data_IF_989965379429
#
_entry.id   IF_989965379429
#
_cell.length_a   1.000
_cell.length_b   1.000
_cell.length_c   1.000
_cell.angle_alpha   90.00
_cell.angle_beta   90.00
_cell.angle_gamma   90.00
#
_symmetry.space_group_name_H-M   'P 1'
#
loop_
_entity.id
_entity.type
_entity.pdbx_description
1 polymer ?
2 non-polymer ?
3 non-polymer ?
4 water ?
#
# COMPACT_ATOMS: atom_id res chain seq x y z
N UNK A 3 3.17 10.24 23.40
CA UNK A 3 3.34 8.80 23.22
C UNK A 3 4.42 8.15 24.08
N UNK A 4 4.21 6.85 24.42
CA UNK A 4 5.28 6.10 25.04
C UNK A 4 6.51 6.08 24.13
N UNK A 5 7.63 5.81 24.74
CA UNK A 5 8.83 5.63 23.90
C UNK A 5 8.77 4.43 23.04
N UNK A 6 9.22 4.43 21.83
CA UNK A 6 9.27 3.20 21.02
C UNK A 6 10.16 2.18 21.74
N UNK A 7 9.82 0.92 21.61
CA UNK A 7 10.53 -0.16 22.29
C UNK A 7 11.41 -0.89 21.34
N UNK A 8 12.72 -0.57 21.27
CA UNK A 8 13.63 -1.17 20.34
C UNK A 8 13.88 -2.64 20.66
N UNK A 9 13.85 -3.06 21.91
CA UNK A 9 14.04 -4.48 22.20
C UNK A 9 12.88 -5.26 21.72
N UNK A 10 11.69 -4.73 21.79
CA UNK A 10 10.46 -5.31 21.28
C UNK A 10 10.56 -5.37 19.76
N UNK A 11 10.96 -4.27 19.11
CA UNK A 11 11.15 -4.28 17.67
C UNK A 11 12.15 -5.32 17.24
N UNK A 12 13.23 -5.45 17.93
CA UNK A 12 14.26 -6.45 17.61
C UNK A 12 13.65 -7.86 17.68
N UNK A 13 12.85 -8.14 18.72
CA UNK A 13 12.23 -9.46 18.86
C UNK A 13 11.25 -9.73 17.72
N UNK A 14 10.48 -8.71 17.31
CA UNK A 14 9.57 -8.86 16.19
C UNK A 14 10.32 -9.28 14.94
N UNK A 15 11.41 -8.58 14.61
CA UNK A 15 12.14 -8.92 13.42
C UNK A 15 12.73 -10.31 13.52
N UNK A 16 13.25 -10.65 14.69
CA UNK A 16 13.87 -11.96 14.85
C UNK A 16 12.81 -13.10 14.68
N UNK A 17 11.64 -12.85 15.23
CA UNK A 17 10.53 -13.81 15.05
C UNK A 17 10.18 -13.93 13.56
N UNK A 18 10.11 -12.82 12.84
CA UNK A 18 9.75 -12.87 11.37
C UNK A 18 10.81 -13.71 10.66
N UNK A 19 12.08 -13.56 10.97
CA UNK A 19 13.05 -14.42 10.32
C UNK A 19 12.86 -15.91 10.65
N UNK A 20 12.53 -16.14 11.93
CA UNK A 20 12.31 -17.57 12.36
C UNK A 20 11.09 -18.15 11.65
N UNK A 21 10.20 -17.34 11.13
CA UNK A 21 9.01 -17.78 10.45
C UNK A 21 9.18 -17.78 8.88
N UNK A 22 10.34 -17.37 8.37
CA UNK A 22 10.66 -17.57 6.93
C UNK A 22 10.88 -16.29 6.19
N UNK A 23 10.87 -15.11 6.85
CA UNK A 23 11.32 -13.94 6.07
C UNK A 23 12.81 -13.97 5.94
N UNK A 24 13.36 -13.85 4.74
CA UNK A 24 14.83 -13.72 4.65
C UNK A 24 15.38 -12.51 5.41
N UNK A 25 14.63 -11.41 5.33
CA UNK A 25 15.05 -10.15 5.95
C UNK A 25 13.80 -9.44 6.47
N UNK A 26 14.03 -8.59 7.48
CA UNK A 26 12.89 -7.81 8.02
C UNK A 26 13.45 -6.56 8.65
N UNK A 27 12.78 -5.47 8.55
CA UNK A 27 13.34 -4.19 9.04
C UNK A 27 12.26 -3.18 9.38
N UNK A 28 12.66 -2.14 10.13
CA UNK A 28 11.70 -1.16 10.57
C UNK A 28 12.44 0.14 10.83
N UNK A 29 11.76 1.24 10.43
CA UNK A 29 12.27 2.60 10.74
C UNK A 29 11.16 3.39 11.41
N UNK A 30 11.48 3.99 12.56
CA UNK A 30 10.55 4.89 13.26
C UNK A 30 11.14 6.31 13.16
N UNK A 31 10.29 7.27 12.73
CA UNK A 31 10.68 8.66 12.90
C UNK A 31 9.88 9.13 14.11
N UNK A 32 10.52 9.23 15.28
CA UNK A 32 9.85 9.65 16.53
C UNK A 32 10.08 11.15 16.70
N UNK A 33 9.33 11.97 16.04
CA UNK A 33 9.40 13.40 16.23
C UNK A 33 10.85 13.92 16.18
N UNK A 34 11.56 13.39 15.16
CA UNK A 34 12.92 13.82 14.92
C UNK A 34 14.04 12.98 15.56
N UNK A 35 13.64 11.95 16.31
CA UNK A 35 14.61 10.93 16.74
C UNK A 35 14.38 9.65 16.00
N UNK A 36 15.38 9.15 15.29
CA UNK A 36 15.15 7.96 14.48
C UNK A 36 15.42 6.64 15.21
N UNK A 37 14.55 5.63 14.97
CA UNK A 37 14.88 4.26 15.39
C UNK A 37 14.96 3.46 14.12
N UNK A 38 16.03 2.65 13.99
CA UNK A 38 16.13 1.81 12.76
C UNK A 38 16.73 0.48 13.12
N UNK A 39 16.06 -0.55 12.70
CA UNK A 39 16.50 -1.93 12.99
C UNK A 39 16.28 -2.75 11.73
N UNK A 40 17.15 -3.75 11.53
CA UNK A 40 17.00 -4.68 10.42
C UNK A 40 17.67 -5.98 10.79
N UNK A 41 17.17 -7.11 10.31
CA UNK A 41 17.83 -8.38 10.56
C UNK A 41 17.68 -9.22 9.30
N UNK A 42 18.75 -9.95 8.98
CA UNK A 42 18.66 -10.89 7.84
C UNK A 42 19.17 -10.21 6.53
N UNK A 43 18.71 -10.80 5.43
CA UNK A 43 19.31 -10.58 4.13
C UNK A 43 18.36 -9.95 3.12
N UNK A 44 18.89 -9.05 2.35
CA UNK A 44 18.25 -8.48 1.15
C UNK A 44 18.27 -9.48 0.01
N UNK A 45 19.34 -10.26 -0.10
CA UNK A 45 19.48 -11.24 -1.17
C UNK A 45 19.94 -12.51 -0.49
N UNK A 46 19.10 -13.56 -0.52
CA UNK A 46 19.38 -14.80 0.22
C UNK A 46 20.37 -15.66 -0.51
N UNK A 47 20.53 -15.46 -1.83
CA UNK A 47 21.48 -16.24 -2.57
C UNK A 47 22.89 -15.67 -2.42
N UNK A 48 23.08 -14.35 -2.32
CA UNK A 48 24.39 -13.79 -2.12
C UNK A 48 24.68 -13.48 -0.67
N UNK A 49 23.65 -13.44 0.23
CA UNK A 49 23.95 -13.12 1.65
C UNK A 49 23.98 -11.66 2.01
N UNK A 50 23.80 -10.75 1.04
CA UNK A 50 23.82 -9.31 1.30
C UNK A 50 22.74 -8.96 2.33
N UNK A 51 23.22 -8.23 3.36
CA UNK A 51 22.29 -7.84 4.46
C UNK A 51 21.21 -6.89 4.06
N UNK A 52 20.01 -7.02 4.59
CA UNK A 52 18.96 -6.03 4.39
C UNK A 52 19.26 -4.89 5.27
N UNK A 53 18.89 -3.68 4.87
CA UNK A 53 19.10 -2.47 5.64
C UNK A 53 17.99 -1.48 5.39
N UNK A 54 17.74 -0.56 6.31
CA UNK A 54 16.57 0.29 6.24
C UNK A 54 16.65 1.25 5.08
N UNK A 55 17.80 1.34 4.39
CA UNK A 55 17.81 2.23 3.20
C UNK A 55 17.49 1.48 1.93
N UNK A 56 17.31 0.15 1.99
CA UNK A 56 17.03 -0.59 0.78
C UNK A 56 15.69 -0.21 0.22
N UNK A 57 15.62 0.02 -1.10
CA UNK A 57 14.31 0.21 -1.69
C UNK A 57 13.51 -1.09 -1.83
N UNK A 58 12.18 -0.98 -1.94
CA UNK A 58 11.34 -2.16 -2.04
C UNK A 58 10.00 -1.80 -2.65
N UNK A 59 9.24 -2.80 -3.03
CA UNK A 59 7.91 -2.61 -3.59
C UNK A 59 6.88 -2.49 -2.45
N UNK A 60 6.10 -1.37 -2.40
CA UNK A 60 5.24 -1.05 -1.26
C UNK A 60 3.85 -1.65 -1.47
N UNK A 61 3.57 -2.28 -2.64
CA UNK A 61 2.26 -2.84 -2.85
C UNK A 61 1.15 -1.88 -2.63
N UNK A 62 0.10 -2.27 -1.93
CA UNK A 62 -1.12 -1.53 -1.82
C UNK A 62 -0.94 -0.24 -1.06
N UNK A 63 0.20 0.06 -0.44
CA UNK A 63 0.45 1.44 0.07
C UNK A 63 0.30 2.45 -1.08
N UNK A 64 0.50 1.98 -2.30
CA UNK A 64 0.25 2.83 -3.48
C UNK A 64 -1.11 3.47 -3.45
N UNK A 65 -2.10 2.79 -2.92
CA UNK A 65 -3.46 3.38 -2.91
C UNK A 65 -3.47 4.69 -2.18
N UNK A 66 -2.68 4.90 -1.11
CA UNK A 66 -2.66 6.19 -0.44
C UNK A 66 -2.06 7.27 -1.36
N UNK A 67 -1.05 6.94 -2.20
CA UNK A 67 -0.57 7.94 -3.12
C UNK A 67 -1.67 8.33 -4.13
N UNK A 68 -2.35 7.27 -4.67
CA UNK A 68 -3.45 7.55 -5.57
C UNK A 68 -4.50 8.37 -4.94
N UNK A 69 -4.87 8.08 -3.71
CA UNK A 69 -5.91 8.88 -3.03
C UNK A 69 -5.47 10.30 -2.80
N UNK A 70 -4.22 10.58 -2.48
CA UNK A 70 -3.75 11.99 -2.30
C UNK A 70 -3.92 12.69 -3.58
N UNK A 71 -3.56 12.11 -4.73
CA UNK A 71 -3.70 12.84 -6.00
C UNK A 71 -5.16 13.10 -6.25
N UNK A 72 -6.06 12.10 -6.08
CA UNK A 72 -7.50 12.33 -6.31
C UNK A 72 -8.02 13.39 -5.37
N UNK A 73 -7.58 13.45 -4.14
CA UNK A 73 -8.15 14.45 -3.19
C UNK A 73 -7.64 15.84 -3.51
N UNK A 74 -6.43 15.96 -4.06
CA UNK A 74 -5.96 17.25 -4.61
C UNK A 74 -6.81 17.62 -5.81
N UNK A 75 -7.21 16.68 -6.64
CA UNK A 75 -8.16 17.06 -7.76
C UNK A 75 -9.45 17.53 -7.22
N UNK A 76 -9.89 16.97 -6.08
CA UNK A 76 -11.12 17.42 -5.44
C UNK A 76 -10.92 18.86 -5.00
N UNK A 77 -9.83 19.19 -4.34
CA UNK A 77 -9.50 20.54 -3.90
C UNK A 77 -9.49 21.50 -5.08
N UNK A 78 -9.06 21.04 -6.26
CA UNK A 78 -8.96 21.87 -7.46
C UNK A 78 -10.32 21.99 -8.17
N UNK A 79 -11.35 21.31 -7.70
CA UNK A 79 -12.65 21.36 -8.34
C UNK A 79 -12.79 20.50 -9.58
N UNK A 80 -11.88 19.57 -9.84
CA UNK A 80 -11.94 18.73 -11.02
C UNK A 80 -12.66 17.41 -10.82
N UNK A 81 -12.96 17.09 -9.55
CA UNK A 81 -13.52 15.84 -9.12
C UNK A 81 -14.52 16.06 -8.00
N UNK A 82 -15.65 15.45 -8.01
CA UNK A 82 -16.59 15.52 -6.90
C UNK A 82 -16.68 14.09 -6.32
N UNK A 83 -16.40 13.95 -5.01
CA UNK A 83 -16.39 12.61 -4.41
C UNK A 83 -17.76 11.91 -4.55
N UNK A 84 -18.85 12.67 -4.64
CA UNK A 84 -20.16 12.01 -4.61
C UNK A 84 -20.73 11.94 -6.04
N UNK A 85 -19.93 12.31 -7.04
CA UNK A 85 -20.37 12.08 -8.42
C UNK A 85 -20.18 10.62 -8.82
N UNK A 86 -21.00 10.12 -9.72
CA UNK A 86 -20.77 8.82 -10.34
C UNK A 86 -19.42 8.66 -10.96
N UNK A 87 -18.79 7.48 -10.82
CA UNK A 87 -17.58 7.28 -11.64
C UNK A 87 -17.83 7.48 -13.11
N UNK A 88 -18.98 6.99 -13.60
CA UNK A 88 -19.26 7.10 -15.03
C UNK A 88 -19.48 8.55 -15.47
N UNK A 89 -19.64 9.51 -14.55
CA UNK A 89 -19.74 10.89 -14.98
C UNK A 89 -18.45 11.31 -15.66
N UNK A 90 -17.28 10.76 -15.18
CA UNK A 90 -15.97 11.09 -15.71
C UNK A 90 -15.43 10.08 -16.65
N UNK A 91 -15.82 8.82 -16.48
CA UNK A 91 -15.39 7.71 -17.32
C UNK A 91 -16.67 7.09 -17.93
N UNK A 92 -17.31 7.66 -18.92
CA UNK A 92 -18.65 7.24 -19.40
C UNK A 92 -18.64 5.76 -19.83
N UNK A 93 -19.67 5.06 -19.39
CA UNK A 93 -19.93 3.63 -19.64
C UNK A 93 -18.91 2.70 -19.05
N UNK A 94 -18.07 3.21 -18.13
CA UNK A 94 -17.05 2.31 -17.62
C UNK A 94 -17.69 1.21 -16.79
N UNK A 95 -18.55 1.60 -15.88
CA UNK A 95 -19.08 0.66 -14.93
C UNK A 95 -20.51 0.35 -15.23
N UNK A 96 -21.04 -0.79 -14.84
CA UNK A 96 -22.43 -1.18 -15.21
C UNK A 96 -23.48 -0.37 -14.49
N UNK A 97 -23.14 0.33 -13.41
CA UNK A 97 -24.11 1.01 -12.62
C UNK A 97 -23.62 2.41 -12.38
N UNK A 98 -24.38 3.41 -12.80
CA UNK A 98 -24.00 4.79 -12.49
C UNK A 98 -24.13 5.10 -11.02
N UNK A 99 -24.79 4.37 -10.15
CA UNK A 99 -24.80 4.79 -8.74
C UNK A 99 -23.49 4.48 -8.05
N UNK A 100 -22.52 3.91 -8.79
CA UNK A 100 -21.20 3.75 -8.16
C UNK A 100 -20.45 5.09 -8.23
N UNK A 101 -20.19 5.61 -7.04
CA UNK A 101 -19.56 6.94 -6.95
C UNK A 101 -18.09 6.88 -6.64
N UNK A 102 -17.36 8.01 -6.83
CA UNK A 102 -15.92 8.06 -6.59
C UNK A 102 -15.67 7.77 -5.14
N UNK A 103 -16.44 8.31 -4.19
CA UNK A 103 -16.21 8.05 -2.76
C UNK A 103 -16.37 6.58 -2.43
N UNK A 104 -17.37 5.91 -3.06
CA UNK A 104 -17.53 4.46 -2.79
C UNK A 104 -16.33 3.69 -3.34
N UNK A 105 -15.81 4.05 -4.49
CA UNK A 105 -14.60 3.39 -5.00
C UNK A 105 -13.46 3.57 -4.06
N UNK A 106 -13.22 4.78 -3.57
CA UNK A 106 -12.04 5.07 -2.79
C UNK A 106 -12.09 4.47 -1.42
N UNK A 107 -13.28 4.05 -0.96
CA UNK A 107 -13.44 3.44 0.36
C UNK A 107 -13.80 1.95 0.28
N UNK A 108 -13.67 1.37 -0.90
CA UNK A 108 -13.96 -0.05 -1.11
C UNK A 108 -15.39 -0.40 -0.76
N UNK A 109 -16.31 0.48 -1.13
CA UNK A 109 -17.72 0.23 -0.90
C UNK A 109 -18.44 0.10 -2.23
N UNK A 110 -17.75 -0.04 -3.32
CA UNK A 110 -18.36 0.00 -4.65
C UNK A 110 -18.99 -1.30 -5.10
N UNK A 111 -18.64 -2.38 -4.46
CA UNK A 111 -19.08 -3.67 -5.02
C UNK A 111 -18.28 -4.24 -6.12
N UNK A 112 -17.27 -3.52 -6.65
CA UNK A 112 -16.55 -4.07 -7.77
C UNK A 112 -15.76 -5.30 -7.32
N UNK A 113 -15.93 -6.40 -8.11
CA UNK A 113 -15.17 -7.63 -7.87
C UNK A 113 -13.67 -7.43 -8.04
N UNK A 114 -12.89 -8.05 -7.14
CA UNK A 114 -11.48 -7.92 -7.23
C UNK A 114 -10.92 -8.97 -8.24
N UNK A 115 -10.53 -8.53 -9.43
CA UNK A 115 -9.98 -9.41 -10.51
C UNK A 115 -8.77 -10.19 -10.01
N UNK A 116 -8.08 -9.67 -8.97
CA UNK A 116 -6.87 -10.41 -8.56
C UNK A 116 -7.30 -11.72 -7.95
N UNK A 117 -8.53 -11.93 -7.54
CA UNK A 117 -8.93 -13.26 -7.06
C UNK A 117 -8.92 -14.26 -8.17
N UNK A 118 -9.01 -13.83 -9.43
CA UNK A 118 -8.91 -14.79 -10.55
C UNK A 118 -7.52 -14.81 -11.19
N UNK A 119 -6.61 -14.12 -10.55
CA UNK A 119 -5.20 -14.20 -10.91
C UNK A 119 -4.39 -15.08 -9.94
N UNK A 120 -4.71 -14.92 -8.64
CA UNK A 120 -3.77 -15.46 -7.61
C UNK A 120 -4.40 -16.53 -6.79
N UNK A 121 -5.37 -17.26 -7.33
CA UNK A 121 -5.93 -18.42 -6.62
C UNK A 121 -4.80 -19.38 -6.30
N UNK A 122 -3.81 -19.53 -7.20
CA UNK A 122 -2.61 -20.35 -6.90
C UNK A 122 -1.47 -19.33 -6.85
N UNK A 123 -0.68 -19.24 -5.79
CA UNK A 123 0.26 -18.13 -5.61
C UNK A 123 1.34 -18.09 -6.63
N UNK A 124 2.22 -19.08 -6.77
CA UNK A 124 3.33 -18.98 -7.70
C UNK A 124 2.85 -19.07 -9.15
N UNK A 125 1.94 -20.00 -9.48
CA UNK A 125 1.43 -19.97 -10.88
C UNK A 125 0.79 -18.64 -11.19
N UNK A 126 0.08 -18.00 -10.28
CA UNK A 126 -0.51 -16.71 -10.61
C UNK A 126 0.55 -15.66 -10.78
N UNK A 127 1.58 -15.63 -9.92
CA UNK A 127 2.70 -14.70 -10.15
C UNK A 127 3.36 -14.95 -11.49
N UNK A 128 3.63 -16.20 -11.86
CA UNK A 128 4.25 -16.49 -13.12
C UNK A 128 3.37 -16.07 -14.35
N UNK A 129 2.03 -16.05 -14.08
CA UNK A 129 1.13 -15.60 -15.13
C UNK A 129 1.22 -14.12 -15.36
N UNK A 130 1.25 -13.30 -14.28
CA UNK A 130 1.15 -11.87 -14.45
C UNK A 130 2.44 -11.12 -14.48
N UNK A 131 3.53 -11.76 -13.98
CA UNK A 131 4.69 -10.92 -13.68
C UNK A 131 5.30 -10.17 -14.86
N UNK A 132 5.15 -10.75 -16.06
CA UNK A 132 5.74 -10.18 -17.28
C UNK A 132 4.63 -9.73 -18.28
N UNK A 133 3.41 -9.50 -17.73
CA UNK A 133 2.33 -8.97 -18.59
C UNK A 133 2.20 -7.53 -18.41
N UNK A 134 1.76 -6.80 -19.45
CA UNK A 134 1.41 -5.40 -19.41
C UNK A 134 -0.08 -5.31 -19.74
N UNK A 135 -0.84 -4.75 -18.83
CA UNK A 135 -2.26 -4.56 -18.92
C UNK A 135 -2.60 -3.10 -19.08
N UNK A 136 -3.66 -2.78 -19.79
CA UNK A 136 -4.21 -1.42 -19.70
C UNK A 136 -5.10 -1.33 -18.48
N UNK A 137 -5.37 -0.12 -18.02
CA UNK A 137 -6.42 0.00 -16.98
C UNK A 137 -7.72 -0.69 -17.38
N UNK A 138 -8.13 -0.37 -18.64
CA UNK A 138 -9.40 -0.93 -19.11
C UNK A 138 -9.35 -2.43 -19.08
N UNK A 139 -8.22 -3.07 -19.42
CA UNK A 139 -8.17 -4.54 -19.37
C UNK A 139 -8.53 -5.10 -18.01
N UNK A 140 -8.04 -4.45 -16.97
CA UNK A 140 -8.24 -4.89 -15.57
C UNK A 140 -9.68 -4.62 -15.20
N UNK A 141 -10.26 -3.49 -15.58
CA UNK A 141 -11.68 -3.25 -15.31
C UNK A 141 -12.55 -4.31 -15.99
N UNK A 142 -12.23 -4.63 -17.22
CA UNK A 142 -13.00 -5.67 -17.95
C UNK A 142 -12.91 -7.00 -17.22
N UNK A 143 -11.74 -7.34 -16.68
CA UNK A 143 -11.62 -8.58 -15.92
C UNK A 143 -12.53 -8.55 -14.71
N UNK A 144 -12.61 -7.46 -13.98
CA UNK A 144 -13.50 -7.35 -12.85
C UNK A 144 -14.92 -7.56 -13.28
N UNK A 145 -15.29 -6.91 -14.40
CA UNK A 145 -16.70 -6.81 -14.82
C UNK A 145 -17.18 -8.14 -15.41
N UNK A 146 -16.32 -9.13 -15.61
CA UNK A 146 -16.80 -10.47 -15.95
C UNK A 146 -17.60 -11.07 -14.79
N UNK A 147 -17.42 -10.49 -13.58
CA UNK A 147 -18.14 -10.97 -12.42
C UNK A 147 -19.18 -9.93 -12.06
N UNK A 148 -20.25 -10.34 -11.40
CA UNK A 148 -21.13 -9.17 -11.17
C UNK A 148 -20.59 -8.43 -9.97
N UNK A 149 -21.20 -7.38 -9.55
CA UNK A 149 -20.79 -6.70 -8.29
C UNK A 149 -21.11 -7.62 -7.11
N UNK A 150 -20.41 -7.32 -6.00
CA UNK A 150 -20.64 -8.15 -4.84
C UNK A 150 -21.62 -7.57 -3.84
N UNK A 151 -22.08 -6.35 -4.01
CA UNK A 151 -23.03 -5.71 -3.14
C UNK A 151 -23.55 -4.50 -3.83
N UNK A 152 -24.62 -3.91 -3.24
CA UNK A 152 -25.17 -2.70 -3.82
C UNK A 152 -24.17 -1.57 -3.62
N UNK A 153 -24.18 -0.53 -4.44
CA UNK A 153 -23.22 0.55 -4.32
C UNK A 153 -23.28 1.21 -2.97
N UNK A 154 -22.13 1.31 -2.33
CA UNK A 154 -21.98 1.88 -1.06
C UNK A 154 -22.26 0.99 0.14
N UNK A 155 -22.82 -0.21 -0.09
CA UNK A 155 -23.50 -0.94 0.96
C UNK A 155 -22.60 -1.73 1.87
N UNK A 156 -21.43 -2.09 1.38
CA UNK A 156 -20.56 -2.94 2.14
C UNK A 156 -19.10 -2.68 1.90
N UNK A 157 -18.27 -2.84 2.93
CA UNK A 157 -16.84 -2.78 2.72
C UNK A 157 -16.34 -4.10 2.13
N UNK A 158 -15.67 -4.02 1.02
CA UNK A 158 -15.10 -5.22 0.39
C UNK A 158 -13.89 -4.76 -0.33
N UNK A 159 -12.72 -4.96 0.24
CA UNK A 159 -11.51 -4.43 -0.36
C UNK A 159 -11.35 -4.96 -1.80
N UNK A 160 -11.07 -4.07 -2.74
CA UNK A 160 -10.91 -4.52 -4.13
C UNK A 160 -9.87 -3.71 -4.84
N UNK A 161 -8.85 -4.29 -5.38
CA UNK A 161 -7.87 -3.60 -6.19
C UNK A 161 -8.53 -2.83 -7.34
N UNK A 162 -9.66 -3.36 -7.84
CA UNK A 162 -10.33 -2.72 -8.96
C UNK A 162 -10.61 -1.27 -8.65
N UNK A 163 -10.95 -0.98 -7.43
CA UNK A 163 -11.28 0.39 -7.03
C UNK A 163 -10.14 1.31 -7.36
N UNK A 164 -8.89 0.91 -7.16
CA UNK A 164 -7.73 1.81 -7.33
C UNK A 164 -7.17 1.63 -8.72
N UNK A 165 -7.59 0.68 -9.55
CA UNK A 165 -7.42 0.75 -10.97
C UNK A 165 -8.30 1.86 -11.50
N UNK A 166 -9.59 1.94 -11.08
CA UNK A 166 -10.49 3.07 -11.43
C UNK A 166 -9.82 4.37 -11.01
N UNK A 167 -9.25 4.42 -9.83
CA UNK A 167 -8.58 5.64 -9.37
C UNK A 167 -7.51 6.10 -10.35
N UNK A 168 -6.65 5.22 -10.87
CA UNK A 168 -5.65 5.58 -11.82
C UNK A 168 -6.25 6.07 -13.13
N UNK A 169 -7.29 5.40 -13.63
CA UNK A 169 -8.00 5.87 -14.87
C UNK A 169 -8.56 7.25 -14.68
N UNK A 170 -9.14 7.49 -13.45
CA UNK A 170 -9.69 8.85 -13.18
C UNK A 170 -8.56 9.87 -13.18
N UNK A 171 -7.41 9.55 -12.51
CA UNK A 171 -6.32 10.55 -12.52
C UNK A 171 -5.91 10.85 -13.92
N UNK A 172 -5.68 9.82 -14.75
CA UNK A 172 -5.17 10.05 -16.08
C UNK A 172 -6.20 10.78 -16.92
N UNK A 173 -7.48 10.41 -16.80
CA UNK A 173 -8.51 11.08 -17.63
C UNK A 173 -8.63 12.56 -17.26
N UNK A 174 -8.65 12.87 -15.97
CA UNK A 174 -8.92 14.24 -15.54
C UNK A 174 -7.74 15.16 -15.73
N UNK A 175 -6.56 14.64 -15.67
CA UNK A 175 -5.34 15.44 -15.73
C UNK A 175 -4.69 15.44 -17.10
N UNK A 176 -5.00 14.41 -17.92
CA UNK A 176 -4.36 14.28 -19.21
C UNK A 176 -2.89 13.85 -19.05
N UNK A 177 -2.47 13.41 -17.89
CA UNK A 177 -1.15 12.94 -17.69
C UNK A 177 -1.13 11.54 -17.12
N UNK A 178 0.05 10.95 -17.20
CA UNK A 178 0.20 9.62 -16.63
C UNK A 178 0.19 9.67 -15.10
N UNK A 179 -0.17 8.56 -14.49
CA UNK A 179 -0.05 8.60 -13.00
C UNK A 179 1.40 8.81 -12.55
N UNK A 180 2.38 8.29 -13.26
CA UNK A 180 3.75 8.59 -12.82
C UNK A 180 4.02 10.07 -12.70
N UNK A 181 3.56 10.85 -13.72
CA UNK A 181 3.75 12.29 -13.74
C UNK A 181 3.02 12.92 -12.59
N UNK A 182 1.80 12.52 -12.34
CA UNK A 182 1.03 13.15 -11.23
C UNK A 182 1.64 12.80 -9.89
N UNK A 183 2.05 11.55 -9.72
CA UNK A 183 2.73 11.20 -8.42
C UNK A 183 3.94 12.07 -8.26
N UNK A 184 4.73 12.18 -9.33
CA UNK A 184 6.01 12.93 -9.23
C UNK A 184 5.76 14.38 -8.87
N UNK A 185 4.82 15.02 -9.57
CA UNK A 185 4.62 16.43 -9.41
C UNK A 185 3.90 16.79 -8.14
N UNK A 186 2.96 15.94 -7.72
CA UNK A 186 2.17 16.33 -6.57
C UNK A 186 2.67 15.77 -5.27
N UNK A 187 3.53 14.76 -5.30
CA UNK A 187 4.00 14.09 -4.07
C UNK A 187 5.51 13.87 -4.04
N UNK A 188 6.04 13.15 -5.00
CA UNK A 188 7.46 12.77 -4.85
C UNK A 188 8.41 14.00 -4.87
N UNK A 189 8.21 14.90 -5.78
CA UNK A 189 9.10 16.09 -5.79
C UNK A 189 8.87 16.98 -4.62
N UNK A 190 7.64 17.39 -4.37
CA UNK A 190 7.45 18.35 -3.23
C UNK A 190 7.92 17.79 -1.87
N UNK A 191 7.80 16.47 -1.66
CA UNK A 191 8.32 15.93 -0.38
C UNK A 191 9.75 15.43 -0.48
N UNK A 192 10.41 15.57 -1.63
CA UNK A 192 11.78 15.16 -1.87
C UNK A 192 11.95 13.65 -1.54
N UNK A 193 11.04 12.83 -2.10
CA UNK A 193 11.08 11.40 -1.88
C UNK A 193 12.04 10.74 -2.86
N UNK A 194 13.33 10.83 -2.53
CA UNK A 194 14.39 10.46 -3.44
C UNK A 194 14.49 8.95 -3.62
N UNK A 195 13.87 8.17 -2.80
CA UNK A 195 13.85 6.73 -2.96
C UNK A 195 12.56 6.19 -3.55
N UNK A 196 11.68 7.11 -4.05
CA UNK A 196 10.30 6.72 -4.40
C UNK A 196 10.12 6.84 -5.89
N UNK A 197 9.58 5.80 -6.49
CA UNK A 197 9.43 5.71 -7.94
C UNK A 197 8.14 5.04 -8.33
N UNK A 198 7.72 5.34 -9.57
CA UNK A 198 6.66 4.59 -10.23
C UNK A 198 7.18 4.40 -11.69
N UNK A 199 7.66 3.21 -11.98
CA UNK A 199 8.40 2.94 -13.22
C UNK A 199 7.61 1.99 -14.12
N UNK A 200 6.37 1.66 -13.77
CA UNK A 200 5.55 0.73 -14.56
C UNK A 200 5.59 1.06 -16.03
N UNK A 201 5.73 0.08 -16.88
CA UNK A 201 5.87 -1.36 -16.66
C UNK A 201 7.30 -1.87 -16.51
N UNK A 202 8.30 -1.00 -16.26
CA UNK A 202 9.63 -1.57 -16.08
C UNK A 202 9.68 -2.51 -14.89
N UNK A 203 10.52 -3.53 -15.03
CA UNK A 203 10.67 -4.57 -14.01
C UNK A 203 11.84 -4.36 -13.08
N UNK A 204 12.72 -3.45 -13.38
CA UNK A 204 13.90 -3.19 -12.55
C UNK A 204 13.51 -2.29 -11.40
N UNK A 205 14.08 -2.58 -10.22
CA UNK A 205 13.98 -1.65 -9.10
C UNK A 205 15.22 -0.81 -9.11
N UNK A 206 15.09 0.51 -9.28
CA UNK A 206 16.31 1.36 -9.38
C UNK A 206 17.09 1.36 -8.10
N UNK A 207 18.42 1.31 -8.20
CA UNK A 207 19.26 1.49 -6.97
C UNK A 207 19.25 0.26 -6.07
N UNK A 208 19.87 0.38 -4.92
CA UNK A 208 20.03 -0.75 -4.05
C UNK A 208 18.70 -1.10 -3.45
N UNK A 209 18.34 -2.38 -3.51
CA UNK A 209 16.99 -2.79 -3.05
C UNK A 209 17.04 -4.13 -2.37
N UNK A 210 15.98 -4.39 -1.60
CA UNK A 210 15.71 -5.71 -1.07
C UNK A 210 15.18 -6.57 -2.23
N UNK A 211 15.68 -7.81 -2.39
CA UNK A 211 14.98 -8.71 -3.28
C UNK A 211 13.75 -9.23 -2.58
N UNK A 212 12.75 -9.61 -3.36
CA UNK A 212 11.52 -10.16 -2.78
C UNK A 212 11.48 -11.65 -2.92
N UNK A 213 10.99 -12.40 -1.92
CA UNK A 213 10.97 -13.86 -1.96
C UNK A 213 9.57 -14.32 -1.70
N UNK A 214 8.94 -14.80 -2.76
CA UNK A 214 7.58 -15.30 -2.68
C UNK A 214 7.58 -16.68 -2.05
N UNK A 215 6.75 -16.88 -1.02
CA UNK A 215 6.63 -18.23 -0.40
C UNK A 215 5.64 -19.06 -1.24
N UNK A 216 6.05 -20.25 -1.65
CA UNK A 216 5.10 -21.07 -2.42
C UNK A 216 3.99 -21.58 -1.57
N UNK A 217 2.92 -22.04 -2.25
CA UNK A 217 1.81 -22.64 -1.50
C UNK A 217 2.20 -23.95 -0.86
N UNK A 218 3.19 -24.66 -1.41
CA UNK A 218 3.54 -25.97 -0.84
C UNK A 218 4.36 -25.71 0.44
N UNK A 219 3.99 -26.22 1.59
CA UNK A 219 4.78 -26.08 2.79
C UNK A 219 6.18 -26.52 2.61
N UNK A 220 7.13 -25.73 3.08
CA UNK A 220 8.51 -26.11 3.00
C UNK A 220 9.10 -25.93 1.59
N UNK A 221 8.35 -25.41 0.64
CA UNK A 221 8.88 -25.31 -0.73
C UNK A 221 9.86 -24.19 -0.85
N UNK A 222 10.71 -24.36 -1.88
CA UNK A 222 11.72 -23.33 -2.11
C UNK A 222 11.13 -21.97 -2.45
N UNK A 223 11.79 -20.93 -1.87
CA UNK A 223 11.34 -19.55 -2.16
C UNK A 223 11.61 -19.21 -3.60
N UNK A 224 10.74 -18.31 -4.11
CA UNK A 224 10.84 -17.85 -5.50
C UNK A 224 11.26 -16.42 -5.53
N UNK A 225 12.30 -16.06 -6.26
CA UNK A 225 12.69 -14.65 -6.34
C UNK A 225 11.63 -13.89 -7.16
N UNK A 226 10.96 -12.95 -6.50
CA UNK A 226 9.85 -12.25 -7.21
C UNK A 226 10.19 -10.78 -7.36
N UNK A 227 11.49 -10.44 -7.19
CA UNK A 227 11.86 -9.02 -7.25
C UNK A 227 11.38 -8.24 -8.44
N UNK A 228 11.60 -8.80 -9.61
CA UNK A 228 11.45 -8.10 -10.88
C UNK A 228 10.17 -8.51 -11.61
N UNK A 229 9.20 -7.59 -11.62
CA UNK A 229 7.94 -7.85 -12.27
C UNK A 229 7.36 -6.53 -12.67
N UNK A 230 6.40 -6.50 -13.56
CA UNK A 230 5.83 -5.24 -14.07
C UNK A 230 4.90 -4.59 -13.06
N UNK A 231 4.26 -5.38 -12.19
CA UNK A 231 3.19 -4.94 -11.27
C UNK A 231 2.09 -4.30 -12.11
N UNK A 232 1.93 -4.73 -13.37
CA UNK A 232 0.95 -4.15 -14.26
C UNK A 232 -0.48 -4.57 -13.90
N UNK A 233 -0.57 -5.69 -13.18
CA UNK A 233 -1.87 -6.12 -12.69
C UNK A 233 -2.37 -5.21 -11.61
N UNK A 234 -1.57 -4.30 -11.03
CA UNK A 234 -2.01 -3.42 -9.96
C UNK A 234 -1.88 -1.92 -10.36
N UNK A 235 -0.76 -1.49 -10.94
CA UNK A 235 -0.60 -0.09 -11.31
C UNK A 235 -0.93 0.86 -10.18
N UNK A 236 -1.93 1.74 -10.32
CA UNK A 236 -2.27 2.71 -9.31
C UNK A 236 -2.85 2.09 -8.06
N UNK A 237 -3.05 0.78 -8.03
CA UNK A 237 -3.43 0.07 -6.82
C UNK A 237 -2.23 -0.55 -6.11
N UNK A 238 -1.03 -0.60 -6.76
CA UNK A 238 0.06 -1.34 -6.13
C UNK A 238 1.47 -1.21 -6.65
N UNK A 239 1.81 -0.37 -7.62
CA UNK A 239 3.13 -0.50 -8.20
C UNK A 239 4.20 0.50 -7.70
N UNK A 240 4.02 1.31 -6.68
CA UNK A 240 5.02 2.26 -6.22
C UNK A 240 6.16 1.49 -5.55
N UNK A 241 7.38 1.97 -5.76
CA UNK A 241 8.62 1.57 -5.11
C UNK A 241 9.01 2.68 -4.14
N UNK A 242 9.44 2.32 -2.92
CA UNK A 242 9.84 3.38 -1.99
C UNK A 242 10.85 2.80 -0.99
N UNK A 243 11.00 3.56 0.12
CA UNK A 243 11.87 3.21 1.23
C UNK A 243 11.17 3.47 2.54
N UNK A 244 11.73 2.93 3.63
CA UNK A 244 11.11 3.22 4.94
C UNK A 244 11.16 4.71 5.26
N UNK A 245 12.28 5.44 4.93
CA UNK A 245 12.32 6.87 5.21
C UNK A 245 11.28 7.61 4.42
N UNK A 246 11.11 7.28 3.11
CA UNK A 246 10.20 8.02 2.29
C UNK A 246 8.75 7.72 2.67
N UNK A 247 8.39 6.46 3.05
CA UNK A 247 7.03 6.27 3.47
C UNK A 247 6.77 6.98 4.82
N UNK A 248 7.77 7.02 5.70
CA UNK A 248 7.57 7.80 6.92
C UNK A 248 7.32 9.26 6.60
N UNK A 249 8.13 9.79 5.70
CA UNK A 249 7.96 11.18 5.28
C UNK A 249 6.56 11.42 4.74
N UNK A 250 6.13 10.56 3.87
CA UNK A 250 4.83 10.69 3.20
C UNK A 250 3.69 10.65 4.19
N UNK A 251 3.64 9.63 5.09
CA UNK A 251 2.47 9.58 6.00
C UNK A 251 2.52 10.65 7.04
N UNK A 252 3.70 11.07 7.47
CA UNK A 252 3.89 12.24 8.36
C UNK A 252 3.33 13.50 7.68
N UNK A 253 3.66 13.72 6.42
CA UNK A 253 3.16 14.90 5.70
C UNK A 253 1.64 14.82 5.54
N UNK A 254 1.13 13.62 5.25
CA UNK A 254 -0.34 13.49 5.08
C UNK A 254 -1.02 13.85 6.36
N UNK A 255 -0.65 13.21 7.48
CA UNK A 255 -1.44 13.35 8.69
C UNK A 255 -1.23 14.73 9.30
N UNK A 256 -0.14 15.38 9.08
CA UNK A 256 0.14 16.70 9.64
C UNK A 256 -0.44 17.76 8.71
N UNK A 257 -1.14 17.44 7.63
CA UNK A 257 -1.92 18.38 6.86
C UNK A 257 -1.24 19.05 5.69
N UNK A 258 -0.18 18.48 5.20
CA UNK A 258 0.65 19.13 4.19
C UNK A 258 0.24 18.77 2.76
N UNK A 259 -0.65 17.78 2.58
CA UNK A 259 -0.83 17.25 1.20
C UNK A 259 -2.16 17.59 0.59
N UNK A 260 -3.08 18.24 1.26
CA UNK A 260 -4.40 18.60 0.72
C UNK A 260 -5.02 19.57 1.68
N UNK A 261 -6.22 20.10 1.32
CA UNK A 261 -6.90 20.94 2.32
C UNK A 261 -7.34 20.21 3.53
N UNK A 262 -7.61 20.92 4.63
CA UNK A 262 -8.14 20.28 5.85
C UNK A 262 -9.46 19.56 5.55
N UNK A 263 -10.27 20.17 4.71
CA UNK A 263 -11.58 19.57 4.34
C UNK A 263 -11.41 18.20 3.72
N UNK A 264 -10.47 18.10 2.80
CA UNK A 264 -10.32 16.82 2.12
C UNK A 264 -9.66 15.80 3.02
N UNK A 265 -8.73 16.20 3.92
CA UNK A 265 -8.12 15.22 4.83
C UNK A 265 -9.22 14.71 5.69
N UNK A 266 -10.15 15.54 6.12
CA UNK A 266 -11.28 15.11 6.95
C UNK A 266 -12.12 14.08 6.18
N UNK A 267 -12.36 14.27 4.88
CA UNK A 267 -13.08 13.27 4.07
C UNK A 267 -12.28 11.99 3.98
N UNK A 268 -10.98 12.10 3.89
CA UNK A 268 -10.10 10.89 3.80
C UNK A 268 -10.17 10.05 5.02
N UNK A 269 -10.49 10.66 6.19
CA UNK A 269 -10.52 9.99 7.50
C UNK A 269 -11.94 9.68 7.97
N UNK A 270 -12.89 9.65 7.02
CA UNK A 270 -14.25 9.24 7.37
C UNK A 270 -14.25 7.70 7.31
N UNK A 271 -14.30 7.06 8.47
CA UNK A 271 -13.97 5.63 8.51
C UNK A 271 -15.15 4.74 8.23
N UNK A 272 -14.94 3.82 7.26
CA UNK A 272 -15.80 2.66 7.07
C UNK A 272 -15.23 1.54 7.94
N UNK A 273 -16.07 0.81 8.68
CA UNK A 273 -15.62 -0.27 9.52
C UNK A 273 -15.08 -1.43 8.69
N UNK A 274 -13.89 -1.86 9.05
CA UNK A 274 -13.27 -3.03 8.43
C UNK A 274 -13.39 -4.24 9.32
N UNK A 275 -13.06 -4.04 10.57
CA UNK A 275 -13.30 -5.09 11.58
C UNK A 275 -13.31 -4.35 12.91
N UNK A 276 -13.30 -5.03 14.06
CA UNK A 276 -13.55 -4.26 15.28
C UNK A 276 -12.38 -3.39 15.76
N UNK A 277 -11.23 -3.55 15.05
CA UNK A 277 -10.06 -2.74 15.41
C UNK A 277 -9.51 -2.00 14.18
N UNK A 278 -10.27 -1.90 13.11
CA UNK A 278 -9.76 -1.23 11.90
C UNK A 278 -10.86 -0.50 11.15
N UNK A 279 -10.41 0.53 10.49
CA UNK A 279 -11.25 1.26 9.57
C UNK A 279 -10.61 1.53 8.24
N UNK A 280 -11.40 1.92 7.26
CA UNK A 280 -10.91 2.34 5.96
C UNK A 280 -11.55 3.66 5.57
N UNK A 281 -10.71 4.65 5.16
CA UNK A 281 -11.24 5.96 4.83
C UNK A 281 -11.32 6.06 3.35
N UNK A 282 -10.52 6.96 2.78
CA UNK A 282 -10.41 7.11 1.31
C UNK A 282 -8.99 6.77 1.02
N UNK A 283 -8.72 5.53 0.55
CA UNK A 283 -7.33 5.11 0.33
C UNK A 283 -6.47 5.23 1.59
N UNK A 284 -7.00 4.95 2.75
CA UNK A 284 -6.27 5.13 4.03
C UNK A 284 -6.82 4.11 5.05
N UNK A 285 -5.94 3.50 5.81
CA UNK A 285 -6.36 2.54 6.85
C UNK A 285 -6.18 3.16 8.19
N UNK A 286 -7.06 2.78 9.13
CA UNK A 286 -6.88 3.06 10.54
C UNK A 286 -6.69 1.73 11.27
N UNK A 287 -5.65 1.60 12.12
CA UNK A 287 -5.49 0.47 12.98
C UNK A 287 -5.54 0.89 14.45
N UNK A 288 -6.31 0.20 15.25
CA UNK A 288 -6.45 0.52 16.71
C UNK A 288 -5.53 -0.41 17.48
N UNK A 289 -4.63 0.19 18.23
CA UNK A 289 -3.55 -0.60 18.86
C UNK A 289 -3.94 -0.93 20.27
N UNK A 290 -3.25 -1.87 20.91
CA UNK A 290 -3.75 -2.38 22.15
C UNK A 290 -3.67 -1.35 23.27
N UNK A 291 -2.80 -0.36 23.15
CA UNK A 291 -2.68 0.51 24.27
C UNK A 291 -3.67 1.64 24.13
N UNK A 292 -4.57 1.62 23.17
CA UNK A 292 -5.65 2.67 23.06
C UNK A 292 -5.24 3.84 22.13
N UNK A 293 -4.22 3.59 21.32
CA UNK A 293 -3.89 4.60 20.33
C UNK A 293 -4.33 4.12 18.96
N UNK A 294 -4.77 4.98 18.08
CA UNK A 294 -4.97 4.57 16.65
C UNK A 294 -3.87 5.16 15.80
N UNK A 295 -3.51 4.46 14.74
CA UNK A 295 -2.55 4.96 13.76
C UNK A 295 -3.12 4.78 12.39
N UNK A 296 -2.52 5.52 11.46
CA UNK A 296 -3.13 5.83 10.19
C UNK A 296 -2.15 5.63 9.06
N UNK A 297 -2.54 4.94 7.98
CA UNK A 297 -1.52 4.73 6.90
C UNK A 297 -2.03 3.61 6.05
N UNK A 298 -1.19 2.67 5.66
CA UNK A 298 -1.69 1.59 4.77
C UNK A 298 -0.73 0.41 4.89
N UNK A 299 -1.20 -0.76 4.50
CA UNK A 299 -0.41 -1.94 4.37
C UNK A 299 -0.22 -2.28 2.90
N UNK A 300 0.80 -3.09 2.63
CA UNK A 300 1.01 -3.63 1.29
C UNK A 300 1.42 -5.08 1.34
N UNK A 301 0.89 -5.81 0.35
CA UNK A 301 1.29 -7.17 0.07
C UNK A 301 1.49 -7.22 -1.44
N UNK A 302 2.72 -7.42 -1.87
CA UNK A 302 3.03 -7.63 -3.32
C UNK A 302 4.00 -8.78 -3.32
N UNK A 303 4.16 -9.52 -4.43
CA UNK A 303 4.90 -10.78 -4.26
C UNK A 303 6.29 -10.53 -3.77
N UNK A 304 6.61 -11.18 -2.63
CA UNK A 304 7.92 -11.03 -2.00
C UNK A 304 8.06 -9.92 -1.00
N UNK A 305 7.05 -9.08 -0.77
CA UNK A 305 7.21 -7.98 0.13
C UNK A 305 5.94 -7.65 0.92
N UNK A 306 6.05 -7.63 2.25
CA UNK A 306 5.00 -7.15 3.14
C UNK A 306 5.42 -5.83 3.78
N UNK A 307 4.59 -4.82 3.64
CA UNK A 307 4.81 -3.49 4.17
C UNK A 307 3.74 -3.06 5.15
N UNK A 308 4.17 -2.40 6.22
CA UNK A 308 3.25 -1.67 7.08
C UNK A 308 3.77 -0.23 7.13
N UNK A 309 2.99 0.78 6.91
CA UNK A 309 3.45 2.17 6.98
C UNK A 309 2.35 2.97 7.68
N UNK A 310 2.57 3.41 8.93
CA UNK A 310 1.52 4.08 9.70
C UNK A 310 2.09 5.26 10.48
N UNK A 311 1.24 6.26 10.71
CA UNK A 311 1.65 7.42 11.47
C UNK A 311 0.61 7.73 12.52
N UNK A 312 1.05 8.50 13.55
CA UNK A 312 0.12 8.96 14.56
C UNK A 312 -0.78 10.04 13.97
N UNK A 313 -1.79 10.38 14.67
CA UNK A 313 -2.79 11.30 14.13
C UNK A 313 -2.22 12.63 13.71
N UNK A 314 -1.24 13.13 14.44
CA UNK A 314 -0.66 14.45 14.08
C UNK A 314 0.55 14.26 13.21
N UNK A 315 0.92 13.06 12.77
CA UNK A 315 2.09 12.86 11.88
C UNK A 315 3.40 12.90 12.62
N UNK A 316 3.42 13.12 13.94
CA UNK A 316 4.71 13.34 14.60
C UNK A 316 5.50 12.05 14.80
N UNK A 317 4.86 10.87 14.84
CA UNK A 317 5.60 9.61 14.86
C UNK A 317 5.12 8.79 13.67
N UNK A 318 6.04 8.31 12.89
CA UNK A 318 5.72 7.49 11.72
C UNK A 318 6.61 6.22 11.77
N UNK A 319 6.04 5.10 11.29
CA UNK A 319 6.69 3.81 11.31
C UNK A 319 6.51 3.09 9.99
N UNK A 320 7.57 2.57 9.42
CA UNK A 320 7.46 1.72 8.25
C UNK A 320 8.25 0.47 8.49
N UNK A 321 7.61 -0.69 8.29
CA UNK A 321 8.19 -2.00 8.50
C UNK A 321 8.09 -2.77 7.19
N UNK A 322 9.07 -3.58 6.90
CA UNK A 322 9.15 -4.34 5.63
C UNK A 322 9.73 -5.71 5.96
N UNK A 323 9.09 -6.75 5.46
CA UNK A 323 9.72 -8.06 5.39
C UNK A 323 9.78 -8.50 3.93
N UNK A 324 10.88 -9.05 3.46
CA UNK A 324 10.95 -9.40 2.01
C UNK A 324 10.57 -10.84 1.77
N UNK A 325 9.40 -11.19 2.31
CA UNK A 325 8.70 -12.34 1.83
C UNK A 325 7.20 -11.98 1.70
N UNK A 326 6.43 -12.86 1.08
CA UNK A 326 4.98 -12.79 1.12
C UNK A 326 4.41 -14.19 1.04
N UNK A 327 3.08 -14.25 0.97
CA UNK A 327 2.37 -15.52 1.07
C UNK A 327 2.84 -16.29 2.31
N UNK A 328 2.99 -15.59 3.39
CA UNK A 328 3.43 -16.22 4.66
C UNK A 328 2.71 -15.48 5.76
N UNK A 329 1.56 -16.01 6.18
CA UNK A 329 0.70 -15.24 7.12
C UNK A 329 1.37 -15.23 8.47
N UNK A 330 2.18 -16.17 8.87
CA UNK A 330 2.93 -16.00 10.16
C UNK A 330 3.74 -14.71 10.10
N UNK A 331 4.49 -14.54 9.04
CA UNK A 331 5.31 -13.30 8.96
C UNK A 331 4.44 -12.09 8.88
N UNK A 332 3.36 -12.10 8.14
CA UNK A 332 2.49 -10.91 8.01
C UNK A 332 2.01 -10.50 9.38
N UNK A 333 1.51 -11.48 10.18
CA UNK A 333 0.95 -11.18 11.50
C UNK A 333 2.05 -10.71 12.43
N UNK A 334 3.25 -11.36 12.34
CA UNK A 334 4.31 -10.89 13.23
C UNK A 334 4.68 -9.46 12.92
N UNK A 335 4.81 -9.11 11.62
CA UNK A 335 5.27 -7.74 11.27
C UNK A 335 4.26 -6.70 11.74
N UNK A 336 2.98 -7.01 11.89
CA UNK A 336 2.07 -6.04 12.44
C UNK A 336 2.46 -5.62 13.83
N UNK A 337 3.17 -6.49 14.58
CA UNK A 337 3.54 -6.20 15.95
C UNK A 337 4.54 -5.08 16.06
N UNK A 338 5.21 -4.68 14.94
CA UNK A 338 6.09 -3.50 14.98
C UNK A 338 5.26 -2.31 15.30
N UNK A 339 4.00 -2.20 14.99
CA UNK A 339 3.22 -1.02 15.34
C UNK A 339 3.00 -0.95 16.83
N UNK A 340 2.77 -2.09 17.47
CA UNK A 340 2.63 -2.11 18.94
C UNK A 340 3.93 -1.70 19.58
N UNK A 341 5.06 -2.25 19.26
CA UNK A 341 6.29 -1.85 19.89
C UNK A 341 6.66 -0.41 19.61
N UNK A 342 6.39 0.08 18.35
CA UNK A 342 6.83 1.44 18.04
C UNK A 342 5.94 2.54 18.59
N UNK A 343 4.65 2.27 18.74
CA UNK A 343 3.72 3.27 19.25
C UNK A 343 3.37 3.00 20.70
N UNK A 344 3.14 1.76 21.07
CA UNK A 344 2.68 1.50 22.49
C UNK A 344 3.88 1.34 23.37
N UNK A 345 5.03 1.02 22.88
CA UNK A 345 6.24 0.93 23.73
C UNK A 345 6.21 -0.35 24.54
N UNK A 346 7.14 -0.37 25.55
CA UNK A 346 7.34 -1.54 26.39
C UNK A 346 6.08 -1.82 27.17
N UNK A 347 5.82 -3.15 27.29
CA UNK A 347 4.62 -3.57 28.02
C UNK A 347 4.78 -3.17 29.50
X LIG B 1 -5.29 -7.21 -1.32
X LIG B 1 -5.98 -7.26 0.37
X LIG B 1 -5.09 -6.95 1.50
X LIG B 1 -5.34 -7.51 2.72
X LIG B 1 -3.78 -6.31 1.41
X LIG B 1 -2.75 -6.09 2.57
X LIG B 1 -2.22 -4.96 2.52
X LIG B 1 -2.63 -6.99 3.42
X LIG B 1 -3.31 -6.05 0.19
X LIG B 1 -4.14 -5.83 -0.97
X LIG B 1 -3.19 -5.65 -2.21
X LIG B 1 -2.24 -4.58 -1.73
X LIG B 1 -1.14 -4.75 -1.31
X LIG B 1 -2.32 -6.82 -2.51
X LIG B 1 -2.70 -7.70 -3.40
X LIG B 1 -3.72 -7.60 -4.05
X LIG B 1 -1.74 -8.86 -3.47
X LIG B 1 -2.15 -9.98 -4.23
X LIG B 1 -1.46 -11.28 -4.22
X LIG B 1 -0.28 -11.38 -3.21
X LIG B 1 0.28 -12.81 -3.08
X LIG B 1 1.44 -12.74 -2.11
X LIG B 1 2.51 -12.45 -2.56
X LIG B 1 1.24 -12.99 -0.83
X LIG B 1 -0.76 -13.68 -2.53
X LIG B 1 -1.27 -14.69 -3.22
X LIG B 1 -0.92 -15.02 -4.37
X LIG B 1 -2.35 -15.49 -2.58
X LIG B 1 -2.55 -16.80 -3.31
X LIG C 1 -1.07 -12.62 2.38
X LIG C 1 0.12 -12.96 1.76
X LIG C 1 -2.16 -13.10 1.41
X LIG C 1 -1.94 -12.80 0.00
X LIG C 1 -2.25 -14.70 1.41
X LIG C 1 -2.32 -15.07 2.82
X LIG D 1 19.46 -3.55 -10.89
X LIG D 1 18.68 -4.44 -10.17
X LIG D 1 19.02 -2.10 -10.55
X LIG D 1 19.06 -1.86 -9.17
X LIG D 1 19.96 -1.07 -11.26
X LIG D 1 19.64 0.27 -10.78
#
# INVERSE_FOLDING_TARGET
ADLPAPDDTGLQAVLHTALSQGAPGAMVRVDDNGTIHQLSEGVADRATGRAITTTDRFRVGSVTKSFSAVVLLQLVDEGKLDLDASVNTYLPGLLPDDRITVRQVMSHRSGLYDYTNDMFAQTVPGFESVRNKVFSYQDLITLSLKHGVTNAPGAAYSYSNTNFVVAGMLIEKLTGHSVATEYQNRIFTPLNLTDTFYVHPDTVIPGTHANGYLTPDEAGGALVDSTEQTVSWAQSAGAVISSTQDLDTFFSALMSGQLMSAAQLAQMQQWTTVNSTQGYGLGLRRRDLSCGISVYGHTGTVQGYYTYAFASKDGKRSVTALANTSNNVNVLNTMARTLESAFCGKPTT
H2A S1 C2 C3 C3' C4 C4' O4A O4B N5 C6 C7 C8 O9 N10 C11 O12 C13 C14 C15 C16 C17 C18 O19 O20 N21 C22 O23 C24 N25
GOL C1 O1 C2 O2 C3 O3
GOL C1 O1 C2 O2 C3 O3
#
